data_IF_279561704357
#
_entry.id   IF_279561704357
#
_cell.length_a   1.000
_cell.length_b   1.000
_cell.length_c   1.000
_cell.angle_alpha   90.00
_cell.angle_beta   90.00
_cell.angle_gamma   90.00
#
_symmetry.space_group_name_H-M   'P 1'
#
loop_
_entity.id
_entity.type
_entity.pdbx_description
1 polymer ?
#
# COMPACT_ATOMS: atom_id res chain seq x y z
N UNK A 1 12.97 -8.65 -21.60
CA UNK A 1 13.23 -7.07 -21.52
C UNK A 1 11.89 -6.61 -22.14
N UNK A 2 11.28 -5.75 -21.17
CA UNK A 2 10.39 -4.92 -21.12
C UNK A 2 10.30 -3.76 -21.72
N UNK A 3 9.96 -2.53 -22.90
CA UNK A 3 9.59 -0.88 -23.43
C UNK A 3 8.19 -0.70 -22.46
N UNK A 4 8.68 0.67 -22.06
CA UNK A 4 7.33 1.32 -21.80
C UNK A 4 7.10 1.89 -23.01
N UNK A 5 5.84 2.47 -22.99
CA UNK A 5 5.38 3.40 -23.99
C UNK A 5 5.70 4.35 -24.60
N UNK A 6 6.79 4.79 -23.74
CA UNK A 6 7.87 5.92 -24.12
C UNK A 6 9.14 5.31 -24.66
N UNK A 7 9.36 3.94 -24.59
CA UNK A 7 11.01 3.31 -25.13
C UNK A 7 12.01 3.76 -23.73
N UNK A 8 11.71 3.29 -23.08
CA UNK A 8 12.48 3.49 -21.52
C UNK A 8 12.42 1.72 -21.52
N UNK A 9 13.50 1.80 -21.39
CA UNK A 9 14.03 0.16 -21.16
C UNK A 9 13.42 -0.23 -19.15
N UNK A 10 13.00 -1.44 -19.34
CA UNK A 10 12.36 -1.87 -18.01
C UNK A 10 13.16 -2.66 -17.21
N UNK A 11 13.87 -3.38 -16.41
CA UNK A 11 14.74 -4.59 -15.77
C UNK A 11 13.85 -4.58 -14.44
N UNK A 12 12.96 -5.68 -14.05
CA UNK A 12 12.03 -6.01 -12.81
C UNK A 12 13.15 -7.26 -12.39
N UNK A 13 13.49 -7.09 -11.02
CA UNK A 13 14.24 -8.14 -10.42
C UNK A 13 13.25 -8.58 -8.92
N UNK A 14 13.18 -9.49 -8.14
CA UNK A 14 13.02 -10.21 -7.15
C UNK A 14 14.62 -10.07 -6.15
N UNK A 15 15.28 -10.73 -6.89
CA UNK A 15 16.69 -10.85 -6.10
C UNK A 15 17.54 -9.26 -5.58
N UNK A 16 17.85 -9.18 -4.25
CA UNK A 16 18.06 -7.81 -3.97
C UNK A 16 19.43 -7.70 -4.32
N UNK A 17 20.07 -8.39 -4.43
CA UNK A 17 21.88 -8.50 -4.86
C UNK A 17 21.68 -7.83 -6.35
N UNK A 18 21.04 -8.57 -7.34
CA UNK A 18 20.41 -9.00 -8.66
C UNK A 18 20.18 -6.77 -8.77
N UNK A 19 18.80 -6.76 -8.27
CA UNK A 19 18.57 -4.99 -7.70
C UNK A 19 19.29 -3.98 -7.41
N UNK A 20 20.56 -4.16 -6.68
CA UNK A 20 22.04 -3.20 -6.45
C UNK A 20 22.58 -3.48 -7.38
N UNK A 21 22.84 -4.40 -8.08
CA UNK A 21 24.13 -4.66 -9.40
C UNK A 21 22.87 -3.52 -10.66
N UNK A 22 21.88 -3.43 -10.84
CA UNK A 22 21.02 -2.68 -11.81
C UNK A 22 21.45 -1.09 -11.59
N UNK A 23 21.50 -1.13 -10.45
CA UNK A 23 21.68 0.51 -9.61
C UNK A 23 22.92 1.19 -9.61
N UNK A 24 24.09 0.11 -10.86
CA UNK A 24 25.07 0.49 -11.68
C UNK A 24 24.59 0.37 -13.00
N UNK A 25 24.00 0.91 -13.63
CA UNK A 25 23.61 0.59 -14.84
C UNK A 25 25.33 0.20 -16.01
N UNK A 26 26.01 1.17 -15.40
CA UNK A 26 27.22 0.95 -16.38
C UNK A 26 28.20 0.00 -16.52
N UNK A 27 28.04 -0.84 -14.95
CA UNK A 27 28.65 -2.15 -15.08
C UNK A 27 28.09 -3.00 -15.54
N UNK A 28 26.67 -3.10 -16.13
CA UNK A 28 25.89 -3.78 -17.17
C UNK A 28 25.69 -3.49 -18.69
N UNK A 29 26.08 -2.23 -18.50
CA UNK A 29 25.75 -1.65 -20.14
C UNK A 29 27.16 -1.44 -21.01
N UNK A 30 28.00 -1.42 -20.35
CA UNK A 30 29.53 -1.43 -21.14
C UNK A 30 29.67 0.25 -21.82
N UNK A 31 28.66 0.78 -21.15
CA UNK A 31 28.25 2.11 -21.99
C UNK A 31 28.31 3.52 -21.00
N UNK A 32 28.35 4.69 -21.16
CA UNK A 32 28.24 5.65 -20.18
C UNK A 32 27.03 5.98 -20.19
N UNK A 33 26.00 5.36 -19.10
CA UNK A 33 24.49 5.55 -19.15
C UNK A 33 24.30 6.79 -17.94
N UNK A 34 23.70 7.91 -18.51
CA UNK A 34 23.23 8.93 -17.07
C UNK A 34 21.55 8.33 -17.41
N UNK A 35 21.35 7.99 -15.89
CA UNK A 35 19.94 7.16 -15.23
C UNK A 35 19.37 7.97 -14.48
N UNK A 36 18.39 8.39 -14.28
CA UNK A 36 17.70 8.76 -12.85
C UNK A 36 16.99 7.45 -12.75
N UNK A 37 17.77 6.66 -11.23
CA UNK A 37 16.94 5.62 -10.33
C UNK A 37 15.78 6.19 -9.67
N UNK A 38 14.64 5.51 -10.00
CA UNK A 38 13.27 6.05 -9.64
C UNK A 38 13.55 4.65 -8.42
N UNK A 39 13.00 4.36 -7.44
CA UNK A 39 12.81 3.28 -6.55
C UNK A 39 11.44 3.23 -6.10
N UNK A 40 10.49 2.65 -7.29
CA UNK A 40 9.52 2.69 -6.53
C UNK A 40 9.24 1.12 -5.68
N UNK A 41 9.40 1.46 -3.97
CA UNK A 41 8.77 0.90 -3.60
C UNK A 41 7.59 -0.07 -3.62
N UNK A 42 7.55 -1.17 -3.79
CA UNK A 42 5.99 -1.73 -3.72
C UNK A 42 4.86 -1.69 -3.61
N UNK A 43 3.84 -0.98 -3.20
CA UNK A 43 3.39 -0.80 -3.19
C UNK A 43 1.94 -2.06 -2.85
N UNK A 44 1.48 -2.22 -1.70
CA UNK A 44 0.35 -3.20 -1.51
C UNK A 44 -0.69 -2.59 -1.23
N UNK A 45 -1.81 -3.25 -1.51
CA UNK A 45 -3.51 -2.58 -1.72
C UNK A 45 -4.01 -3.69 -0.76
N UNK A 46 -5.31 -3.42 -0.15
CA UNK A 46 -5.99 -4.19 0.69
C UNK A 46 -6.98 -3.53 0.42
N UNK A 47 -8.37 -4.02 0.77
CA UNK A 47 -9.57 -3.66 1.11
C UNK A 47 -10.17 -4.20 2.35
N UNK A 48 -10.68 -3.32 3.24
CA UNK A 48 -11.67 -3.68 4.28
C UNK A 48 -12.81 -3.61 4.08
N UNK A 49 -14.00 -4.69 4.26
CA UNK A 49 -15.19 -4.57 3.35
C UNK A 49 -16.08 -3.73 4.06
N UNK A 50 -15.94 -3.95 5.32
CA UNK A 50 -17.13 -3.41 6.38
C UNK A 50 -16.45 -2.58 7.76
N UNK A 51 -16.01 -1.39 7.20
CA UNK A 51 -15.19 -0.55 8.35
C UNK A 51 -16.35 0.34 8.66
N UNK A 52 -16.73 0.58 10.18
CA UNK A 52 -17.22 1.36 10.68
C UNK A 52 -17.25 3.09 10.05
N UNK A 53 -18.50 3.92 9.48
CA UNK A 53 -18.45 4.39 8.82
C UNK A 53 -17.78 6.02 10.51
N UNK A 54 -18.33 5.42 11.36
CA UNK A 54 -17.86 6.27 12.59
C UNK A 54 -16.21 5.92 13.04
N UNK A 55 -15.55 5.30 12.77
CA UNK A 55 -13.89 5.04 12.93
C UNK A 55 -13.29 5.84 11.96
N UNK A 56 -12.51 7.08 12.28
CA UNK A 56 -11.55 7.35 11.15
C UNK A 56 -10.66 6.95 10.95
N UNK A 57 -9.85 7.50 9.55
CA UNK A 57 -9.08 7.04 8.74
C UNK A 57 -7.99 6.85 9.19
N UNK A 58 -7.35 8.09 10.04
CA UNK A 58 -6.46 8.56 11.27
C UNK A 58 -6.32 7.73 12.22
N UNK A 59 -7.23 6.81 12.89
CA UNK A 59 -7.70 6.30 13.91
C UNK A 59 -7.05 4.60 13.37
N UNK A 60 -8.11 4.43 12.19
CA UNK A 60 -7.55 3.44 11.87
C UNK A 60 -6.08 3.30 11.15
N UNK A 61 -5.76 3.93 10.26
CA UNK A 61 -4.18 4.28 10.77
C UNK A 61 -3.11 4.03 11.27
N UNK A 62 -3.44 4.29 12.55
CA UNK A 62 -2.71 4.83 14.08
C UNK A 62 -2.11 3.34 14.40
N UNK A 63 -3.86 2.59 14.10
CA UNK A 63 -3.82 0.97 14.81
C UNK A 63 -3.63 0.21 14.27
N UNK A 64 -3.59 -0.09 12.53
CA UNK A 64 -2.88 -0.67 11.66
C UNK A 64 -1.54 -0.43 11.40
N UNK A 65 -0.67 0.51 11.27
CA UNK A 65 0.95 0.87 12.03
C UNK A 65 0.90 0.29 13.00
N UNK A 66 0.17 0.59 14.19
CA UNK A 66 0.96 0.34 15.59
C UNK A 66 1.26 -1.51 15.53
N UNK A 67 -0.08 -1.75 15.32
CA UNK A 67 -0.10 -3.44 15.58
C UNK A 67 0.40 -4.56 14.75
N UNK A 68 0.73 -3.59 13.01
CA UNK A 68 1.67 -4.23 12.07
C UNK A 68 3.09 -3.95 11.40
N UNK A 69 3.47 -2.95 12.38
CA UNK A 69 4.32 -2.38 11.74
C UNK A 69 4.77 -2.14 10.49
N UNK A 70 3.62 -1.51 10.29
CA UNK A 70 3.74 -1.29 8.54
C UNK A 70 3.42 0.48 8.04
N UNK A 71 4.17 0.86 7.21
CA UNK A 71 3.84 2.45 7.17
C UNK A 71 2.26 2.31 5.67
N UNK A 72 1.27 3.49 6.41
CA UNK A 72 0.08 3.57 5.92
C UNK A 72 0.54 4.97 4.64
N UNK A 73 0.37 4.94 3.58
CA UNK A 73 0.65 5.85 2.32
C UNK A 73 -0.25 6.17 2.21
N UNK A 74 -1.72 5.56 2.01
CA UNK A 74 -3.01 5.70 1.40
C UNK A 74 -3.97 5.24 1.84
N UNK A 75 -5.66 6.00 2.39
CA UNK A 75 -6.66 5.33 2.48
C UNK A 75 -7.44 5.77 1.68
N UNK A 76 -8.32 5.34 1.50
CA UNK A 76 -9.76 6.07 1.09
C UNK A 76 -10.83 4.96 0.98
N UNK A 77 -12.16 5.74 1.48
CA UNK A 77 -13.06 4.79 2.04
C UNK A 77 -14.35 5.70 0.95
N UNK A 78 -14.64 4.60 0.88
CA UNK A 78 -15.84 4.40 -0.28
C UNK A 78 -17.43 4.34 0.27
N UNK A 79 -18.20 5.91 0.39
CA UNK A 79 -19.25 6.11 0.74
C UNK A 79 -19.95 6.02 -0.79
N UNK A 80 -21.61 5.25 0.00
CA UNK A 80 -22.46 5.24 -1.29
C UNK A 80 -23.17 6.50 -0.99
N UNK A 81 -23.51 7.64 -2.29
CA UNK A 81 -24.61 8.28 -1.68
C UNK A 81 -25.41 7.78 -1.30
N UNK A 82 -26.26 8.46 0.12
CA UNK A 82 -28.12 8.17 0.42
C UNK A 82 -28.12 6.79 0.92
N UNK A 83 -26.86 6.14 1.49
CA UNK A 83 -26.68 4.86 2.04
C UNK A 83 -26.72 5.07 3.48
N UNK A 84 -27.98 4.37 3.77
CA UNK A 84 -27.81 4.13 5.37
C UNK A 84 -26.83 3.14 6.26
N UNK A 85 -26.01 2.96 5.47
CA UNK A 85 -25.58 1.95 6.07
C UNK A 85 -24.32 2.13 6.46
N UNK A 86 -23.78 1.70 8.47
CA UNK A 86 -23.67 2.13 9.13
C UNK A 86 -22.01 1.57 9.57
N UNK A 87 -21.26 0.99 7.66
CA UNK A 87 -20.10 0.52 7.17
C UNK A 87 -19.91 0.98 6.09
N UNK A 88 -18.74 1.15 5.91
CA UNK A 88 -18.09 1.58 4.24
C UNK A 88 -16.80 0.58 4.12
N UNK A 89 -16.50 0.28 3.24
CA UNK A 89 -15.22 -0.21 2.55
C UNK A 89 -14.19 0.89 2.37
N UNK A 90 -13.21 0.25 2.73
CA UNK A 90 -11.78 1.23 2.87
C UNK A 90 -11.12 0.73 2.19
N UNK A 91 -10.25 1.26 1.37
CA UNK A 91 -8.93 0.63 0.64
C UNK A 91 -7.79 0.96 1.46
N UNK A 92 -6.69 0.55 1.53
CA UNK A 92 -5.30 0.65 2.40
C UNK A 92 -4.47 0.52 1.67
N UNK A 93 -3.78 1.33 1.16
CA UNK A 93 -2.19 1.83 0.08
C UNK A 93 -1.28 1.72 1.48
N UNK A 94 -0.34 0.58 1.27
CA UNK A 94 1.00 0.95 1.88
C UNK A 94 2.30 0.76 0.83
N UNK A 95 3.34 1.18 1.11
CA UNK A 95 4.35 1.68 0.75
C UNK A 95 5.86 0.72 1.17
N UNK A 96 6.39 -0.49 1.50
CA UNK A 96 7.15 -0.70 1.67
C UNK A 96 7.44 -1.87 1.53
N UNK A 97 9.31 -2.56 1.47
CA UNK A 97 9.65 -3.99 1.01
C UNK A 97 9.26 -5.13 2.08
N UNK A 98 8.55 -4.73 2.83
CA UNK A 98 8.30 -6.05 4.06
C UNK A 98 6.19 -5.93 4.33
N UNK A 99 5.74 -6.67 3.63
CA UNK A 99 4.24 -6.83 3.89
C UNK A 99 4.47 -8.28 5.04
N UNK A 100 3.45 -7.61 5.92
CA UNK A 100 3.41 -9.01 6.53
C UNK A 100 3.02 -9.82 6.20
N UNK A 101 3.36 -11.12 6.49
CA UNK A 101 2.44 -12.82 5.89
C UNK A 101 1.10 -12.85 6.62
N UNK A 102 0.18 -11.58 7.89
CA UNK A 102 -0.84 -11.51 7.98
C UNK A 102 -0.92 -10.00 8.67
N UNK A 103 -2.45 -9.53 8.35
CA UNK A 103 -3.12 -8.36 8.88
C UNK A 103 -3.48 -8.75 10.35
N UNK A 104 -3.11 -8.34 11.34
CA UNK A 104 -3.95 -7.83 12.66
C UNK A 104 -4.99 -6.65 12.78
N UNK A 105 -6.38 -7.46 13.40
CA UNK A 105 -7.29 -5.98 13.14
C UNK A 105 -7.84 -6.48 14.15
N UNK A 106 -8.10 -5.53 15.22
CA UNK A 106 -9.24 -5.56 16.66
C UNK A 106 -10.24 -4.63 16.15
N UNK A 107 -11.79 -5.34 16.23
CA UNK A 107 -12.56 -4.41 16.61
C UNK A 107 -13.32 -4.55 17.73
N UNK A 108 -13.23 -3.09 18.10
CA UNK A 108 -14.47 -3.45 19.25
C UNK A 108 -16.08 -2.98 18.81
N UNK A 109 -16.91 -3.85 19.39
CA UNK A 109 -17.82 -4.28 19.45
C UNK A 109 -18.66 -3.36 20.51
N UNK A 110 -18.78 -1.97 20.16
CA UNK A 110 -19.87 -1.33 21.08
C UNK A 110 -20.98 -1.77 20.67
N UNK A 111 -22.51 -2.32 20.99
CA UNK A 111 -23.23 -2.63 20.93
C UNK A 111 -23.71 -0.68 20.90
N UNK A 112 -24.48 -0.40 19.92
CA UNK A 112 -25.10 0.92 19.84
C UNK A 112 -26.39 -0.01 20.26
N UNK A 113 -26.87 0.86 21.74
CA UNK A 113 -28.06 1.18 22.21
C UNK A 113 -29.16 1.58 21.46
N UNK A 114 -30.02 1.24 20.89
CA UNK A 114 -31.44 1.80 19.95
C UNK A 114 -32.07 3.23 21.22
N UNK A 115 -31.82 4.43 20.61
CA UNK A 115 -32.34 5.26 21.26
C UNK A 115 -33.86 4.95 21.48
N UNK A 116 -34.24 4.73 22.70
CA UNK A 116 -36.09 4.88 23.33
C UNK A 116 -37.10 6.08 23.02
#
# INVERSE_FOLDING_TARGET
MKYNRQGKLLFSTSDPVCAAKLFTPQNVLDTPVSTDVIWENISSRFLIPDMPTKTTLEELASELSCNNDIVITHMRRFEKPNSSQETSPVLVTILGTYLPDSVKIWFINKKIQPYK
#
